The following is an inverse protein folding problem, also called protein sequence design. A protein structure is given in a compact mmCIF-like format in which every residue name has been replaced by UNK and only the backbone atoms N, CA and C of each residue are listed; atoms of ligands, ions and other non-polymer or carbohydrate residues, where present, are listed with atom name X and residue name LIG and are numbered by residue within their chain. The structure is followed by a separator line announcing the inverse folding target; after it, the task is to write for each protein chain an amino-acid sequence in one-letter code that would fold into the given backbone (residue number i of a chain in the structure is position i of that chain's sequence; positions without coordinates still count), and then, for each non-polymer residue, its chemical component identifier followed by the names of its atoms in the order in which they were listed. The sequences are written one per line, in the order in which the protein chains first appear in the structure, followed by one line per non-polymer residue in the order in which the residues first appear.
data_IF_509335624433
#
_entry.id   IF_509335624433
#
_cell.length_a   1.000
_cell.length_b   1.000
_cell.length_c   1.000
_cell.angle_alpha   90.00
_cell.angle_beta   90.00
_cell.angle_gamma   90.00
#
_symmetry.space_group_name_H-M   'P 1'
#
loop_
_entity.id
_entity.type
_entity.pdbx_description
1 polymer ?
#
# COMPACT_ATOMS: atom_id res chain seq x y z
N UNK A 1 -17.57 -9.20 -7.42
CA UNK A 1 -17.78 -9.27 -5.83
C UNK A 1 -17.99 -8.30 -4.87
N UNK A 2 -18.99 -8.86 -3.78
CA UNK A 2 -18.78 -8.25 -2.86
C UNK A 2 -18.04 -8.10 -2.11
N UNK A 3 -16.91 -6.86 -1.20
CA UNK A 3 -16.31 -7.10 -0.17
C UNK A 3 -16.91 -7.29 0.52
N UNK A 4 -16.63 -7.95 1.86
CA UNK A 4 -16.76 -8.55 3.22
C UNK A 4 -16.62 -7.72 4.14
N UNK A 5 -17.89 -7.48 5.38
CA UNK A 5 -17.59 -6.78 5.94
C UNK A 5 -16.26 -7.35 7.15
N UNK A 6 -15.69 -6.76 7.53
CA UNK A 6 -15.03 -6.94 8.51
C UNK A 6 -15.16 -6.73 10.14
N UNK A 7 -14.92 -7.79 10.90
CA UNK A 7 -15.91 -7.75 11.98
C UNK A 7 -14.70 -6.26 12.73
N UNK A 8 -15.77 -6.16 14.38
CA UNK A 8 -14.69 -4.95 14.97
C UNK A 8 -13.02 -5.39 15.24
N UNK A 9 -13.60 -6.68 15.65
CA UNK A 9 -12.09 -7.52 15.98
C UNK A 9 -11.06 -7.37 15.21
N UNK A 10 -11.31 -7.64 13.88
CA UNK A 10 -10.57 -7.33 12.49
C UNK A 10 -9.99 -6.17 11.73
N UNK A 11 -10.76 -5.24 12.53
CA UNK A 11 -10.63 -4.16 11.89
C UNK A 11 -9.44 -3.48 13.41
N UNK A 12 -9.39 -3.40 14.09
CA UNK A 12 -8.41 -3.64 15.39
C UNK A 12 -7.41 -4.02 14.96
N UNK A 13 -7.32 -4.96 14.52
CA UNK A 13 -6.08 -5.89 14.14
C UNK A 13 -5.44 -4.86 12.50
N UNK A 14 -6.36 -4.67 11.65
CA UNK A 14 -5.81 -4.34 10.70
C UNK A 14 -5.42 -3.05 10.56
N UNK A 15 -5.73 -1.89 11.49
CA UNK A 15 -5.43 -0.66 12.13
C UNK A 15 -4.20 -0.57 13.02
N UNK A 16 -3.91 -1.78 13.61
CA UNK A 16 -2.71 -1.59 13.88
C UNK A 16 -1.17 -1.58 13.06
N UNK A 17 -1.76 -2.11 11.75
CA UNK A 17 -0.73 -2.03 10.63
C UNK A 17 -0.01 -0.61 10.82
N UNK A 18 1.28 -0.36 10.59
CA UNK A 18 1.69 1.37 10.40
C UNK A 18 0.82 1.85 9.08
N UNK A 19 1.00 1.01 8.08
CA UNK A 19 1.07 1.51 6.83
C UNK A 19 -0.87 1.47 6.29
N UNK A 20 -2.02 0.83 7.86
CA UNK A 20 -3.23 1.20 7.02
C UNK A 20 -3.78 2.23 7.81
N UNK A 21 -4.00 3.47 7.14
CA UNK A 21 -5.04 4.45 7.50
C UNK A 21 -6.02 4.23 8.27
N UNK A 22 -7.06 3.96 7.80
CA UNK A 22 -8.13 3.62 8.26
C UNK A 22 -8.88 2.43 7.78
N UNK A 23 -10.01 1.82 7.97
CA UNK A 23 -11.26 1.05 7.35
C UNK A 23 -12.67 1.90 7.53
N UNK A 24 -12.39 1.89 6.26
CA UNK A 24 -14.17 2.91 6.23
C UNK A 24 -15.00 2.16 5.55
N UNK A 25 -16.10 2.26 6.55
CA UNK A 25 -17.69 1.17 6.15
C UNK A 25 -17.70 0.02 6.56
N UNK A 26 -16.21 -0.22 7.55
CA UNK A 26 -15.72 -1.99 7.43
C UNK A 26 -15.75 -2.54 6.83
N UNK A 27 -15.29 -2.07 5.27
CA UNK A 27 -15.02 -2.59 4.33
C UNK A 27 -13.67 -2.09 3.64
N UNK A 28 -13.59 -0.95 3.30
CA UNK A 28 -12.40 -0.69 2.58
C UNK A 28 -11.09 -0.10 3.50
N UNK A 29 -10.20 -0.78 3.29
CA UNK A 29 -8.53 -0.04 3.51
C UNK A 29 -8.33 0.83 3.12
N UNK A 30 -8.10 2.00 3.79
CA UNK A 30 -7.05 3.17 3.08
C UNK A 30 -6.12 2.93 3.60
N UNK A 31 -5.26 3.02 2.48
CA UNK A 31 -3.60 2.72 2.59
C UNK A 31 -2.87 3.83 2.41
N UNK A 32 -1.68 3.58 3.63
CA UNK A 32 -0.89 5.17 3.30
C UNK A 32 -0.18 4.82 2.12
N UNK A 33 -0.35 6.41 1.67
CA UNK A 33 0.78 6.59 0.10
C UNK A 33 1.93 6.07 -0.29
N UNK A 34 2.88 6.02 1.24
CA UNK A 34 4.06 5.83 0.77
C UNK A 34 4.03 4.32 0.52
N UNK A 35 2.90 3.54 1.57
CA UNK A 35 3.03 1.91 1.26
C UNK A 35 2.41 1.84 -0.01
N UNK A 36 1.85 2.12 -0.88
CA UNK A 36 1.67 2.12 -2.02
C UNK A 36 2.73 2.21 -3.05
N UNK A 37 3.75 3.04 -3.04
CA UNK A 37 4.78 3.10 -3.79
C UNK A 37 5.86 2.20 -3.27
N UNK A 38 5.85 1.46 -2.29
CA UNK A 38 6.51 0.28 -1.44
C UNK A 38 5.94 -0.67 -2.29
N UNK A 39 5.10 -0.84 -2.28
CA UNK A 39 4.93 -2.32 -3.14
C UNK A 39 5.10 -2.38 -4.44
N UNK A 40 5.00 -1.18 -5.48
CA UNK A 40 5.91 -1.37 -6.55
C UNK A 40 6.81 -1.80 -6.78
N UNK A 41 7.51 -0.63 -5.63
CA UNK A 41 9.06 -0.53 -5.56
C UNK A 41 9.48 -2.19 -4.74
N UNK A 42 8.49 -3.23 -4.28
CA UNK A 42 9.11 -4.67 -4.30
C UNK A 42 8.59 -5.47 -5.35
N UNK A 43 7.39 -4.90 -5.93
CA UNK A 43 7.01 -6.15 -7.07
C UNK A 43 8.47 -5.91 -8.61
N UNK A 44 8.46 -4.41 -8.39
CA UNK A 44 10.15 -4.37 -9.39
C UNK A 44 11.02 -5.06 -9.06
N UNK A 45 11.41 -5.23 -7.79
CA UNK A 45 12.65 -5.24 -6.90
C UNK A 45 12.76 -7.02 -7.03
N UNK A 46 11.34 -7.42 -6.83
CA UNK A 46 11.33 -8.88 -6.00
C UNK A 46 10.03 -9.69 -6.58
N UNK A 47 10.02 -9.82 -8.04
CA UNK A 47 9.49 -10.29 -8.95
C UNK A 47 9.02 -11.76 -8.18
N UNK A 48 9.29 -12.60 -7.91
CA UNK A 48 8.98 -13.62 -7.30
C UNK A 48 8.38 -13.75 -6.18
N UNK A 49 7.96 -12.67 -5.18
CA UNK A 49 7.34 -12.37 -3.83
C UNK A 49 5.75 -12.26 -4.96
N UNK A 50 5.13 -12.93 -4.08
CA UNK A 50 3.65 -12.82 -4.27
C UNK A 50 2.74 -11.88 -3.72
N UNK A 51 2.04 -11.10 -3.85
CA UNK A 51 1.26 -9.88 -3.61
C UNK A 51 0.92 -10.25 -2.44
N UNK A 52 0.79 -11.31 -2.00
CA UNK A 52 -0.10 -11.70 -0.57
C UNK A 52 1.55 -11.66 0.12
N UNK A 53 2.83 -12.25 0.03
CA UNK A 53 3.49 -12.04 0.94
C UNK A 53 4.27 -10.61 0.85
N UNK A 54 4.36 -9.64 -0.05
CA UNK A 54 4.32 -8.27 0.08
C UNK A 54 3.70 -7.53 1.27
N UNK A 55 2.31 -8.03 1.03
CA UNK A 55 1.69 -7.45 2.22
C UNK A 55 1.69 -7.56 3.48
N UNK A 56 2.33 -9.15 3.76
CA UNK A 56 2.42 -10.00 5.13
C UNK A 56 4.08 -9.58 5.26
N UNK A 57 4.82 -8.98 4.66
CA UNK A 57 6.15 -8.28 4.83
C UNK A 57 6.15 -6.97 5.74
N UNK A 58 4.96 -6.73 5.21
CA UNK A 58 4.17 -5.20 5.69
C UNK A 58 3.79 -4.93 6.97
N UNK A 59 3.69 -6.07 7.74
CA UNK A 59 3.26 -6.39 8.92
C UNK A 59 1.22 -6.50 8.70
N UNK A 60 0.56 -6.71 7.19
CA UNK A 60 -0.71 -6.66 7.54
C UNK A 60 -1.08 -7.70 7.46
N UNK A 61 -2.07 -8.26 8.76
CA UNK A 61 -2.61 -9.76 8.69
C UNK A 61 -3.50 -10.18 7.83
N UNK A 62 -2.69 -10.72 6.81
CA UNK A 62 -3.40 -11.21 4.95
C UNK A 62 -4.26 -12.20 5.40
N UNK A 63 -4.70 -12.86 6.82
CA UNK A 63 -5.64 -13.62 6.69
C UNK A 63 -6.75 -13.31 7.20
N UNK A 64 -6.28 -12.48 7.86
CA UNK A 64 -8.14 -11.98 7.27
C UNK A 64 -8.17 -11.32 6.20
N UNK A 65 -7.53 -10.88 5.19
CA UNK A 65 -8.03 -9.99 3.78
C UNK A 65 -8.57 -11.30 2.97
N UNK A 66 -9.51 -11.07 2.04
CA UNK A 66 -10.06 -11.49 1.04
C UNK A 66 -8.45 -12.07 0.06
N UNK A 67 -8.84 -13.42 -0.03
CA UNK A 67 -7.53 -14.01 -0.82
C UNK A 67 -6.78 -13.09 -1.84
N UNK A 68 -7.77 -11.91 -2.47
CA UNK A 68 -7.27 -11.94 -4.34
C UNK A 68 -7.15 -10.28 -3.82
N UNK A 69 -7.43 -9.97 -2.86
CA UNK A 69 -7.13 -8.69 -2.70
C UNK A 69 -6.07 -8.13 -2.32
N UNK A 70 -4.76 -8.33 -2.17
CA UNK A 70 -3.41 -8.29 -2.25
C UNK A 70 -3.12 -7.86 -3.83
N UNK A 71 -3.61 -9.16 -4.35
CA UNK A 71 -3.04 -9.13 -5.98
C UNK A 71 -3.79 -7.70 -6.63
N UNK A 72 -5.36 -7.82 -6.41
CA UNK A 72 -5.81 -6.57 -6.88
C UNK A 72 -5.40 -5.29 -6.43
N UNK A 73 -4.87 -4.80 -5.97
CA UNK A 73 -4.52 -3.34 -5.29
C UNK A 73 -3.23 -3.46 -5.88
N UNK A 74 -2.45 -4.31 -5.70
CA UNK A 74 -0.65 -3.91 -6.45
C UNK A 74 -1.47 -3.91 -7.82
N UNK A 75 -1.76 -4.83 -8.69
CA UNK A 75 -2.52 -4.58 -10.23
C UNK A 75 -2.59 -3.23 -10.09
N UNK A 76 -3.69 -2.77 -9.70
CA UNK A 76 -4.70 -1.31 -10.15
C UNK A 76 -3.12 -0.26 -9.27
N UNK A 77 -2.18 -0.50 -8.92
CA UNK A 77 -1.08 0.57 -8.32
C UNK A 77 -0.41 0.69 -9.60
N UNK A 78 0.30 -0.39 -9.65
CA UNK A 78 1.28 -0.85 -10.84
C UNK A 78 1.05 -0.28 -12.12
N UNK A 79 -0.43 -0.35 -12.52
CA UNK A 79 -1.35 0.34 -13.74
C UNK A 79 -1.53 1.40 -13.60
N UNK A 80 -1.83 1.93 -12.17
CA UNK A 80 -1.51 3.84 -12.22
C UNK A 80 -0.14 4.11 -11.76
N UNK A 81 0.73 3.26 -11.22
CA UNK A 81 2.01 3.97 -11.53
C UNK A 81 2.32 4.05 -13.51
N UNK A 82 2.67 2.68 -13.88
CA UNK A 82 2.95 3.11 -15.57
C UNK A 82 2.22 3.90 -16.20
N UNK A 83 0.83 4.41 -16.00
CA UNK A 83 0.37 5.52 -16.76
C UNK A 83 0.63 6.82 -16.13
N UNK A 84 0.33 7.15 -15.23
CA UNK A 84 0.35 8.72 -14.12
C UNK A 84 2.38 8.54 -13.60
N UNK A 85 2.91 7.71 -13.22
CA UNK A 85 3.70 7.77 -12.85
C UNK A 85 3.74 8.52 -11.04
N UNK A 86 4.85 8.57 -10.11
CA UNK A 86 4.93 8.42 -9.04
C UNK A 86 3.56 9.90 -8.57
N UNK A 87 3.58 10.85 -9.30
CA UNK A 87 2.38 12.25 -8.91
C UNK A 87 1.15 11.93 -8.35
N UNK A 88 0.86 10.55 -9.24
CA UNK A 88 -0.65 9.97 -8.80
C UNK A 88 -0.81 9.57 -7.28
N UNK A 89 0.10 8.77 -6.78
CA UNK A 89 0.08 8.70 -5.63
C UNK A 89 0.49 9.48 -4.43
N UNK A 90 0.86 10.85 -4.87
CA UNK A 90 1.36 11.89 -4.03
C UNK A 90 0.56 12.85 -4.22
N UNK A 91 -0.29 13.81 -2.85
CA UNK A 91 -1.15 14.93 -3.59
C UNK A 91 -0.44 16.13 -4.09
N UNK A 92 -0.72 17.03 -4.43
CA UNK A 92 -0.10 17.98 -5.17
C UNK A 92 0.50 18.78 -3.48
N UNK A 93 1.69 18.89 -3.44
CA UNK A 93 2.41 19.33 -2.13
C UNK A 93 1.64 20.02 -0.67
N UNK A 94 1.00 21.21 -1.19
CA UNK A 94 0.58 21.41 0.36
C UNK A 94 -0.66 21.10 0.74
N UNK A 95 -1.01 19.68 0.06
CA UNK A 95 -1.89 19.09 0.69
C UNK A 95 -1.87 17.58 1.07
N UNK A 96 -0.30 17.58 1.60
CA UNK A 96 0.36 16.21 2.03
C UNK A 96 1.74 16.28 2.63
N UNK A 97 1.52 16.61 3.78
CA UNK A 97 2.90 16.51 4.89
C UNK A 97 3.15 15.23 5.75
N UNK A 98 4.25 14.75 5.19
CA UNK A 98 4.62 13.71 5.89
C UNK A 98 5.22 13.99 7.14
N UNK A 99 4.48 14.38 8.35
CA UNK A 99 4.83 14.04 9.96
C UNK A 99 5.82 13.56 10.10
N UNK A 100 5.62 12.05 10.01
CA UNK A 100 6.03 10.29 10.60
C UNK A 100 7.42 10.60 10.09
N UNK A 101 8.50 10.71 10.62
CA UNK A 101 10.15 10.85 10.19
C UNK A 101 10.63 9.18 9.20
N UNK A 102 9.83 8.22 9.76
CA UNK A 102 10.47 6.80 9.51
C UNK A 102 9.46 7.02 7.52
N UNK A 103 7.94 7.79 7.46
CA UNK A 103 7.39 7.14 6.26
C UNK A 103 8.31 8.38 5.59
N UNK A 104 8.67 9.43 5.99
CA UNK A 104 9.76 10.72 4.80
C UNK A 104 10.79 9.81 4.70
N UNK A 105 11.68 9.42 5.43
CA UNK A 105 12.94 8.70 4.99
C UNK A 105 12.61 7.05 4.01
N UNK A 106 11.88 6.33 4.21
CA UNK A 106 11.28 5.42 3.15
C UNK A 106 10.90 5.91 2.03
N UNK A 107 10.00 6.91 2.30
CA UNK A 107 9.59 7.63 0.61
C UNK A 107 10.54 7.87 0.18
N UNK A 108 11.79 9.05 0.28
CA UNK A 108 12.99 9.05 -0.21
C UNK A 108 14.10 8.31 -0.79
N UNK A 109 13.30 6.71 0.26
CA UNK A 109 14.63 6.08 -0.65
C UNK A 109 14.44 5.51 -1.29
N UNK A 110 12.64 5.11 -1.75
CA UNK A 110 11.37 4.45 -2.55
C UNK A 110 11.85 5.45 -3.83
N UNK A 111 11.51 6.56 -3.72
CA UNK A 111 11.83 7.54 -5.20
C UNK A 111 13.31 7.29 -5.48
N UNK A 112 14.36 7.36 -4.95
CA UNK A 112 15.53 7.60 -5.30
C UNK A 112 15.86 5.80 -6.54
N UNK A 113 15.26 4.92 -5.36
CA UNK A 113 15.23 3.49 -6.21
C UNK A 113 14.05 3.17 -7.28
N UNK A 114 12.97 3.88 -7.27
CA UNK A 114 12.30 3.78 -8.16
C UNK A 114 12.73 4.49 -9.54
N UNK A 115 13.66 5.63 -9.94
CA UNK A 115 14.22 6.05 -10.94
C UNK A 115 15.31 5.34 -12.02
N UNK A 116 15.70 4.11 -11.18
CA UNK A 116 15.83 2.63 -11.77
C UNK A 116 14.86 2.55 -13.26
N UNK A 117 13.95 2.39 -13.24
CA UNK A 117 12.43 1.95 -13.44
C UNK A 117 11.97 3.08 -14.67
N UNK A 118 12.98 4.39 -14.21
CA UNK A 118 11.65 5.48 -15.80
C UNK A 118 12.56 5.47 -16.47
#
# INVERSE_FOLDING_TARGET
MKARLYTDEEIKILKKCYFINDVLYKRELVYDPVFKLWTIFMRLECPDLSAREIFDVAGIEVDILNRDLPKNRINDWMYAYKRYGVKYFLPPNEAYTITDKFKKQLLEQILKELKKYE
#
